data_IF_403795582028
#
_entry.id   IF_403795582028
#
_cell.length_a   1.000
_cell.length_b   1.000
_cell.length_c   1.000
_cell.angle_alpha   90.00
_cell.angle_beta   90.00
_cell.angle_gamma   90.00
#
_symmetry.space_group_name_H-M   'P 1'
#
loop_
_entity.id
_entity.type
_entity.pdbx_description
1 polymer ?
#
# COMPACT_ATOMS: atom_id res chain seq x y z
N UNK A 1 -32.60 -1.72 -50.99
CA UNK A 1 -31.46 -2.88 -51.02
C UNK A 1 -31.63 -3.60 -49.76
N UNK A 2 -31.19 -4.90 -50.12
CA UNK A 2 -30.63 -5.54 -49.09
C UNK A 2 -29.19 -5.74 -48.92
N UNK A 3 -28.80 -4.85 -48.01
CA UNK A 3 -27.15 -5.67 -47.73
C UNK A 3 -26.90 -6.76 -47.65
N UNK A 4 -25.94 -7.34 -48.36
CA UNK A 4 -25.56 -8.85 -48.30
C UNK A 4 -25.05 -8.94 -47.10
N UNK A 5 -25.37 -9.37 -45.86
CA UNK A 5 -25.11 -9.94 -44.93
C UNK A 5 -23.59 -10.89 -44.94
N UNK A 6 -22.38 -10.70 -44.66
CA UNK A 6 -21.50 -11.91 -45.28
C UNK A 6 -21.53 -12.25 -44.46
N UNK A 7 -21.02 -13.69 -44.89
CA UNK A 7 -21.14 -14.46 -44.00
C UNK A 7 -19.68 -14.85 -43.13
N UNK A 8 -19.84 -15.95 -41.75
CA UNK A 8 -19.31 -15.54 -41.00
C UNK A 8 -17.90 -15.94 -41.35
N UNK A 9 -17.89 -17.29 -42.07
CA UNK A 9 -16.84 -17.54 -42.39
C UNK A 9 -15.93 -16.81 -43.12
N UNK A 10 -16.53 -15.96 -44.65
CA UNK A 10 -15.64 -14.82 -45.34
C UNK A 10 -15.30 -13.94 -44.56
N UNK A 11 -15.81 -13.55 -42.82
CA UNK A 11 -15.14 -12.56 -42.12
C UNK A 11 -13.92 -13.18 -41.72
N UNK A 12 -14.17 -14.48 -41.27
CA UNK A 12 -13.28 -15.24 -40.76
C UNK A 12 -11.98 -15.31 -41.58
N UNK A 13 -12.31 -16.10 -42.98
CA UNK A 13 -10.94 -16.08 -43.28
C UNK A 13 -10.54 -14.87 -44.31
N UNK A 14 -11.50 -13.32 -44.24
CA UNK A 14 -10.35 -12.18 -44.51
C UNK A 14 -9.41 -11.87 -43.24
N UNK A 15 -9.67 -11.42 -42.22
CA UNK A 15 -8.95 -12.12 -40.80
C UNK A 15 -8.08 -12.60 -40.50
N UNK A 16 -7.93 -14.08 -40.67
CA UNK A 16 -7.19 -14.73 -40.90
C UNK A 16 -5.83 -14.73 -41.84
N UNK A 17 -6.38 -14.52 -43.25
CA UNK A 17 -5.23 -13.90 -44.10
C UNK A 17 -4.67 -12.52 -43.99
N UNK A 18 -5.27 -11.45 -43.01
CA UNK A 18 -4.71 -10.27 -42.72
C UNK A 18 -3.27 -10.57 -41.49
N UNK A 19 -4.02 -11.58 -40.34
CA UNK A 19 -2.96 -11.94 -39.39
C UNK A 19 -1.80 -12.98 -40.05
N UNK A 20 -2.23 -13.75 -41.11
CA UNK A 20 -1.30 -14.67 -41.52
C UNK A 20 -0.21 -14.15 -41.69
N UNK A 21 -0.30 -12.84 -42.47
CA UNK A 21 0.88 -11.87 -43.12
C UNK A 21 1.61 -11.20 -42.33
N UNK A 22 1.18 -11.60 -40.91
CA UNK A 22 2.08 -10.65 -40.09
C UNK A 22 3.66 -11.17 -39.18
N UNK A 23 4.53 -10.75 -39.17
CA UNK A 23 5.41 -11.29 -38.35
C UNK A 23 5.51 -11.19 -36.75
N UNK A 24 5.35 -11.74 -36.48
CA UNK A 24 4.61 -11.52 -34.44
C UNK A 24 6.00 -11.32 -34.15
N UNK A 25 7.27 -11.62 -34.25
CA UNK A 25 8.53 -11.13 -33.66
C UNK A 25 8.98 -10.03 -34.16
N UNK A 26 8.78 -9.04 -34.99
CA UNK A 26 9.05 -7.82 -35.94
C UNK A 26 8.52 -7.20 -35.12
N UNK A 27 6.91 -7.19 -35.07
CA UNK A 27 6.17 -6.86 -34.64
C UNK A 27 6.14 -6.69 -32.93
N UNK A 28 6.52 -7.35 -31.99
CA UNK A 28 6.69 -7.85 -30.55
C UNK A 28 8.36 -6.93 -30.31
N UNK A 29 8.91 -6.98 -31.54
CA UNK A 29 10.27 -6.18 -30.75
C UNK A 29 9.74 -4.70 -31.41
N UNK A 30 9.59 -4.54 -32.65
CA UNK A 30 8.97 -3.30 -32.18
C UNK A 30 8.13 -2.38 -31.43
N UNK A 31 7.20 -2.81 -30.81
CA UNK A 31 6.23 -2.37 -30.33
C UNK A 31 6.68 -2.57 -28.51
N UNK A 32 7.29 -3.67 -28.67
CA UNK A 32 7.81 -3.76 -26.52
C UNK A 32 8.80 -2.20 -26.96
N UNK A 33 10.10 -1.71 -27.82
CA UNK A 33 10.57 -0.75 -27.97
C UNK A 33 10.21 0.65 -27.81
N UNK A 34 8.82 0.49 -27.80
CA UNK A 34 7.76 1.45 -27.45
C UNK A 34 7.55 1.81 -26.16
N UNK A 35 7.35 0.72 -25.17
CA UNK A 35 7.01 1.02 -23.77
C UNK A 35 7.60 1.97 -23.00
N UNK A 36 7.05 2.78 -22.69
CA UNK A 36 8.06 3.97 -21.69
C UNK A 36 8.40 3.51 -20.85
N UNK A 37 7.69 2.61 -20.03
CA UNK A 37 8.38 2.09 -19.02
C UNK A 37 9.53 0.61 -19.07
N UNK A 38 9.76 0.28 -19.94
CA UNK A 38 10.56 -1.01 -20.24
C UNK A 38 11.52 -1.25 -19.56
N UNK A 39 12.29 0.21 -19.80
CA UNK A 39 13.98 -0.18 -18.86
C UNK A 39 13.67 0.24 -17.61
N UNK A 40 12.79 0.72 -17.60
CA UNK A 40 12.90 1.50 -15.82
C UNK A 40 13.15 0.10 -14.91
N UNK A 41 14.19 0.75 -14.00
CA UNK A 41 14.33 -0.57 -13.14
C UNK A 41 14.40 0.46 -11.51
N UNK A 42 14.57 0.14 -10.41
CA UNK A 42 14.36 -0.02 -8.86
C UNK A 42 14.91 -0.76 -8.50
N UNK A 43 16.36 -0.53 -7.38
CA UNK A 43 16.86 -1.32 -6.47
C UNK A 43 16.62 -1.13 -5.85
N UNK A 44 16.91 -2.24 -4.14
CA UNK A 44 16.11 -1.63 -2.51
C UNK A 44 17.10 -0.84 -1.76
N UNK A 45 17.16 -0.74 -0.99
CA UNK A 45 15.94 -0.40 -0.22
C UNK A 45 15.14 0.50 -0.83
N UNK A 46 13.40 0.26 -1.13
CA UNK A 46 12.78 1.01 -1.33
C UNK A 46 11.02 1.06 -0.65
N UNK A 47 10.26 2.13 -0.72
CA UNK A 47 9.14 1.72 0.20
C UNK A 47 8.31 1.59 -1.05
N UNK A 48 6.95 0.73 -1.44
CA UNK A 48 6.14 0.65 -2.16
C UNK A 48 5.34 1.68 -1.43
N UNK A 49 4.38 2.81 -1.43
CA UNK A 49 3.44 3.68 -1.41
C UNK A 49 1.96 3.59 -1.83
N UNK A 50 1.25 2.84 -1.43
CA UNK A 50 -0.13 2.76 -1.74
C UNK A 50 -1.18 4.00 -1.15
N UNK A 51 -2.01 4.29 -2.07
CA UNK A 51 -3.06 5.68 -1.34
C UNK A 51 -4.27 5.44 -1.83
N UNK A 52 -5.79 5.49 -1.10
CA UNK A 52 -6.79 5.39 -1.72
C UNK A 52 -7.57 6.54 -2.71
N UNK A 53 -7.72 6.06 -3.62
CA UNK A 53 -8.52 7.02 -4.84
C UNK A 53 -9.62 7.41 -4.51
N UNK A 54 -9.88 8.80 -3.98
CA UNK A 54 -11.38 9.22 -3.94
C UNK A 54 -11.97 8.17 -2.65
N UNK A 55 -11.78 7.69 -1.98
CA UNK A 55 -11.98 6.99 -0.95
C UNK A 55 -12.92 8.19 0.03
N UNK A 56 -12.50 9.56 0.30
CA UNK A 56 -13.48 10.16 1.21
C UNK A 56 -15.08 10.69 0.39
N UNK A 57 -14.99 10.34 -1.11
CA UNK A 57 -16.25 10.56 -1.22
C UNK A 57 -17.05 9.06 -1.40
N UNK A 58 -16.21 8.16 -1.79
CA UNK A 58 -17.06 6.88 -1.85
C UNK A 58 -17.58 5.67 -0.86
N UNK A 59 -16.83 6.18 1.02
CA UNK A 59 -17.06 5.66 1.73
C UNK A 59 -17.88 6.74 2.73
N UNK A 60 -18.04 8.01 2.43
CA UNK A 60 -18.85 9.20 3.60
C UNK A 60 -19.72 8.43 4.16
N UNK A 61 -20.63 7.86 3.12
CA UNK A 61 -22.26 7.63 4.02
C UNK A 61 -22.27 6.20 4.30
N UNK A 62 -21.02 5.52 4.31
CA UNK A 62 -21.40 3.67 4.77
C UNK A 62 -20.71 3.10 5.81
N UNK A 63 -19.53 4.55 6.23
CA UNK A 63 -18.27 3.82 7.12
C UNK A 63 -18.10 4.97 7.71
N UNK A 64 -18.27 4.80 9.38
CA UNK A 64 -17.34 5.54 9.86
C UNK A 64 -16.34 6.94 9.77
N UNK A 65 -16.78 7.86 10.10
CA UNK A 65 -16.07 9.16 9.60
C UNK A 65 -15.47 9.37 10.98
N UNK A 66 -13.72 10.05 10.95
CA UNK A 66 -12.87 9.79 9.86
C UNK A 66 -12.28 8.59 9.95
N UNK A 67 -12.49 7.65 10.55
CA UNK A 67 -11.91 6.15 10.17
C UNK A 67 -12.64 5.13 10.80
N UNK A 68 -12.74 4.20 9.95
CA UNK A 68 -13.54 3.08 9.93
C UNK A 68 -12.93 1.94 10.11
N UNK A 69 -13.32 1.09 11.61
CA UNK A 69 -11.81 -0.13 11.65
C UNK A 69 -12.11 -1.25 10.62
N UNK A 70 -13.61 -1.42 9.95
CA UNK A 70 -13.64 -2.85 8.84
C UNK A 70 -12.50 -2.27 7.79
N UNK A 71 -12.43 -0.67 7.44
CA UNK A 71 -12.02 -0.42 6.52
C UNK A 71 -10.28 -0.31 6.60
N UNK A 72 -9.78 0.06 7.87
CA UNK A 72 -8.23 -0.25 8.48
C UNK A 72 -8.17 -2.14 8.63
N UNK A 73 -8.97 -2.52 9.12
CA UNK A 73 -8.95 -4.07 9.03
C UNK A 73 -8.81 -4.88 7.67
N UNK A 74 -9.29 -4.40 7.24
CA UNK A 74 -9.06 -4.42 5.18
C UNK A 74 -7.92 -4.46 4.98
N UNK A 75 -7.88 -2.88 4.86
CA UNK A 75 -6.05 -2.22 4.44
C UNK A 75 -5.09 -3.02 5.32
N UNK A 76 -5.19 -3.62 6.12
CA UNK A 76 -4.07 -4.70 7.34
C UNK A 76 -4.03 -6.00 6.47
N UNK A 77 -5.62 -7.00 6.60
CA UNK A 77 -5.02 -7.85 5.27
C UNK A 77 -4.87 -7.60 4.07
N UNK A 78 -4.65 -6.50 3.43
CA UNK A 78 -4.11 -6.13 2.10
C UNK A 78 -2.42 -6.17 2.01
N UNK A 79 -2.26 -5.27 3.34
CA UNK A 79 -0.77 -5.22 3.65
C UNK A 79 -0.20 -6.74 3.84
N UNK A 80 -0.41 -7.37 4.64
CA UNK A 80 -0.03 -8.68 5.19
C UNK A 80 0.30 -9.37 3.34
N UNK A 81 -0.92 -9.40 2.98
CA UNK A 81 -1.08 -9.94 1.52
C UNK A 81 0.32 -9.02 0.41
N UNK A 82 0.55 -8.20 0.73
CA UNK A 82 1.45 -7.14 0.15
C UNK A 82 2.89 -7.85 0.91
N UNK A 83 3.22 -7.69 2.02
CA UNK A 83 4.13 -8.31 2.56
C UNK A 83 4.79 -9.73 2.20
N UNK A 84 3.88 -10.44 1.68
CA UNK A 84 4.12 -11.65 1.29
C UNK A 84 4.89 -11.81 -0.26
N UNK A 85 3.87 -11.14 -0.99
CA UNK A 85 3.64 -11.33 -2.18
C UNK A 85 5.24 -10.63 -3.22
N UNK A 86 5.37 -9.32 -2.17
CA UNK A 86 6.53 -8.66 -2.68
C UNK A 86 7.98 -8.94 -1.84
N UNK A 87 7.90 -9.79 -0.99
CA UNK A 87 9.05 -10.00 -0.25
C UNK A 87 9.07 -9.21 0.74
N UNK A 88 8.34 -8.07 1.18
CA UNK A 88 8.92 -6.78 1.65
C UNK A 88 8.74 -7.40 3.47
N UNK A 89 9.82 -6.51 3.78
CA UNK A 89 10.05 -6.80 5.79
C UNK A 89 9.60 -6.36 6.58
N UNK A 90 9.16 -5.17 6.15
CA UNK A 90 7.46 -4.31 7.11
C UNK A 90 7.05 -3.57 6.31
N UNK A 91 6.26 -3.04 7.06
CA UNK A 91 5.22 -1.92 6.56
C UNK A 91 4.16 -0.82 7.52
N UNK A 92 3.59 -0.41 7.14
CA UNK A 92 2.55 0.63 8.32
C UNK A 92 1.25 1.06 7.41
N UNK A 93 0.31 0.82 7.91
CA UNK A 93 -1.13 0.82 7.35
C UNK A 93 -1.94 2.04 8.29
N UNK A 94 -1.72 3.55 7.59
CA UNK A 94 -2.14 4.86 8.60
C UNK A 94 -3.30 5.61 7.28
N UNK A 95 -4.78 5.51 7.94
CA UNK A 95 -5.76 6.21 7.24
C UNK A 95 -6.07 5.50 6.09
N UNK A 96 -6.09 5.53 4.96
CA UNK A 96 -6.43 5.06 3.55
C UNK A 96 -4.90 4.45 2.46
N UNK A 97 -3.79 4.50 3.29
CA UNK A 97 -2.60 4.36 2.98
C UNK A 97 -1.80 2.95 3.38
N UNK A 98 -1.76 2.26 2.59
CA UNK A 98 -0.54 1.29 3.07
C UNK A 98 1.21 1.70 2.57
N UNK A 99 2.18 1.32 3.49
CA UNK A 99 3.28 1.54 3.08
C UNK A 99 4.15 0.52 3.37
N UNK A 100 4.69 -0.45 2.68
CA UNK A 100 6.33 -1.31 2.63
C UNK A 100 7.60 -1.27 2.35
N UNK A 101 7.99 -1.97 3.15
CA UNK A 101 9.63 -1.74 2.74
C UNK A 101 10.37 -2.82 2.45
N UNK A 102 10.67 -2.81 0.76
CA UNK A 102 11.65 -4.03 0.25
C UNK A 102 12.73 -3.51 0.35
N UNK A 103 13.76 -4.37 1.04
CA UNK A 103 15.29 -4.29 1.37
C UNK A 103 15.70 -5.59 0.55
N UNK A 104 15.31 -6.65 0.03
CA UNK A 104 15.97 -7.32 -0.56
C UNK A 104 15.68 -7.07 -1.70
N UNK A 105 15.73 -8.30 -2.62
CA UNK A 105 15.90 -8.30 -4.33
C UNK A 105 14.17 -8.19 -4.37
N UNK A 106 14.16 -7.20 -5.06
CA UNK A 106 12.47 -6.71 -5.49
C UNK A 106 11.80 -7.52 -6.56
N UNK A 107 10.62 -7.91 -6.31
CA UNK A 107 9.80 -9.05 -7.28
C UNK A 107 9.94 -8.05 -8.62
N UNK A 108 9.81 -9.12 -9.36
CA UNK A 108 9.85 -8.86 -11.14
C UNK A 108 11.33 -7.81 -11.51
N UNK A 109 12.32 -8.20 -11.10
CA UNK A 109 13.55 -7.78 -11.17
C UNK A 109 13.51 -6.10 -11.26
N UNK A 110 12.90 -5.86 -9.96
CA UNK A 110 12.56 -4.34 -10.00
C UNK A 110 12.03 -3.42 -10.73
N UNK A 111 10.95 -4.02 -11.90
CA UNK A 111 10.77 -3.15 -12.62
C UNK A 111 9.76 -2.53 -12.33
N UNK A 112 9.73 -0.97 -12.47
CA UNK A 112 8.68 0.17 -11.70
C UNK A 112 7.04 -0.05 -12.18
N UNK A 113 6.99 -0.43 -13.81
CA UNK A 113 5.72 -1.04 -13.78
C UNK A 113 5.23 -2.00 -13.05
N UNK A 114 5.78 -2.56 -13.27
CA UNK A 114 4.98 -4.30 -12.45
C UNK A 114 4.88 -4.16 -10.64
N UNK A 115 5.70 -3.34 -10.39
CA UNK A 115 6.33 -3.10 -8.81
C UNK A 115 4.79 -2.13 -8.72
N UNK A 116 4.29 -1.31 -9.37
CA UNK A 116 3.39 -0.24 -9.08
C UNK A 116 2.16 -0.72 -9.61
N UNK A 117 2.15 -1.33 -10.79
CA UNK A 117 0.88 -1.94 -10.87
C UNK A 117 0.09 -3.57 -10.41
N UNK A 118 1.07 -3.76 -10.38
CA UNK A 118 0.54 -5.64 -9.54
C UNK A 118 0.50 -5.01 -7.93
N UNK A 119 1.36 -4.05 -7.20
CA UNK A 119 0.98 -4.13 -5.87
C UNK A 119 -0.63 -2.89 -5.84
N UNK A 120 -0.86 -2.49 -6.73
CA UNK A 120 -1.80 -1.49 -7.20
C UNK A 120 -2.88 -2.59 -6.92
N UNK A 121 -2.90 -3.30 -7.83
CA UNK A 121 -4.35 -4.62 -8.16
C UNK A 121 -4.52 -5.33 -6.96
N UNK A 122 -3.27 -5.91 -6.21
CA UNK A 122 -3.53 -6.55 -4.87
C UNK A 122 -4.05 -5.81 -4.06
N UNK A 123 -3.72 -5.11 -3.91
CA UNK A 123 -4.63 -4.04 -2.80
C UNK A 123 -5.90 -3.59 -3.22
N UNK A 124 -6.19 -3.42 -4.36
CA UNK A 124 -7.59 -3.10 -4.78
C UNK A 124 -8.27 -4.64 -4.64
N UNK A 125 -7.83 -5.29 -5.60
CA UNK A 125 -8.68 -6.48 -5.32
C UNK A 125 -9.02 -7.46 -4.08
N UNK A 126 -8.41 -6.96 -3.01
CA UNK A 126 -7.77 -7.41 -1.49
C UNK A 126 -9.21 -6.92 -0.69
N UNK A 127 -9.31 -5.43 -0.99
CA UNK A 127 -9.88 -4.47 -0.27
C UNK A 127 -11.45 -4.76 -0.33
N UNK A 128 -11.66 -4.24 -1.99
CA UNK A 128 -12.99 -4.96 -2.59
C UNK A 128 -13.21 -5.89 -2.37
N UNK A 129 -12.65 -7.34 -2.01
CA UNK A 129 -13.18 -8.53 -1.56
C UNK A 129 -13.84 -8.26 -0.49
N UNK A 130 -13.29 -7.91 0.39
CA UNK A 130 -13.16 -8.05 1.42
C UNK A 130 -14.79 -6.88 2.25
N UNK A 131 -14.28 -5.83 1.58
CA UNK A 131 -15.73 -5.07 1.81
C UNK A 131 -16.96 -4.89 1.28
N UNK A 132 -16.73 -5.59 -0.24
CA UNK A 132 -17.78 -5.52 -1.00
C UNK A 132 -18.12 -4.21 -1.63
N UNK A 133 -16.96 -3.17 -1.96
CA UNK A 133 -16.99 -2.23 -2.53
C UNK A 133 -15.84 -2.14 -3.47
N UNK A 134 -16.34 -1.48 -4.51
CA UNK A 134 -15.33 -0.92 -5.66
C UNK A 134 -14.63 -0.23 -5.34
N UNK A 135 -13.01 -0.55 -4.76
CA UNK A 135 -12.38 0.27 -4.25
C UNK A 135 -10.85 0.08 -4.95
N UNK A 136 -10.35 1.28 -5.08
CA UNK A 136 -8.72 1.14 -6.23
C UNK A 136 -7.98 2.11 -4.61
N UNK A 137 -6.77 1.46 -5.22
CA UNK A 137 -5.56 2.42 -4.68
C UNK A 137 -4.55 2.94 -5.95
N UNK A 138 -3.53 3.78 -5.61
CA UNK A 138 -2.50 3.97 -6.91
C UNK A 138 -1.69 3.47 -5.84
N UNK A 139 -0.38 3.07 -6.88
CA UNK A 139 0.90 2.71 -6.11
C UNK A 139 1.76 4.16 -6.61
N UNK A 140 3.22 4.13 -5.57
CA UNK A 140 4.39 4.67 -6.21
C UNK A 140 5.69 4.11 -5.28
N UNK A 141 6.73 4.06 -5.64
CA UNK A 141 7.86 3.73 -5.34
C UNK A 141 9.09 4.85 -5.10
N UNK A 142 9.08 4.73 -3.69
CA UNK A 142 9.86 6.01 -2.95
C UNK A 142 10.96 5.47 -2.92
N UNK A 143 12.22 6.17 -3.58
CA UNK A 143 13.78 5.01 -3.19
C UNK A 143 14.20 5.79 -2.12
N UNK A 144 14.93 4.76 -1.07
CA UNK A 144 15.37 4.65 -0.24
C UNK A 144 16.97 4.27 0.68
N UNK A 145 17.53 5.09 1.01
CA UNK A 145 19.26 4.80 1.28
C UNK A 145 19.75 4.47 2.06
N UNK A 146 18.74 3.29 3.46
CA UNK A 146 18.96 2.76 4.24
C UNK A 146 18.04 2.57 5.16
N UNK A 147 18.29 1.67 6.32
CA UNK A 147 17.36 1.41 7.30
C UNK A 147 17.20 2.92 7.80
N UNK A 148 18.12 3.88 8.38
CA UNK A 148 17.94 4.94 9.05
C UNK A 148 16.56 5.34 8.09
N UNK A 149 16.78 5.75 6.53
CA UNK A 149 16.10 6.26 5.71
C UNK A 149 14.58 6.08 5.73
N UNK A 150 14.55 4.27 6.33
CA UNK A 150 12.99 3.93 6.00
C UNK A 150 12.67 4.01 7.30
N UNK A 151 13.04 3.94 8.19
CA UNK A 151 12.41 4.22 9.46
C UNK A 151 11.68 5.43 9.30
N UNK A 152 12.43 6.47 8.91
CA UNK A 152 12.56 8.27 9.07
C UNK A 152 11.36 7.94 8.16
N UNK A 153 10.81 7.39 7.01
CA UNK A 153 10.14 7.62 6.02
C UNK A 153 8.52 7.06 6.78
N UNK A 154 8.81 5.69 7.73
CA UNK A 154 7.37 5.34 7.81
C UNK A 154 7.45 6.51 9.43
N UNK A 155 8.28 7.07 10.23
CA UNK A 155 7.73 8.10 10.78
C UNK A 155 7.04 8.94 10.27
N UNK A 156 7.63 9.46 9.20
CA UNK A 156 6.59 10.65 8.75
C UNK A 156 5.35 10.04 8.24
N UNK A 157 5.20 9.01 7.65
CA UNK A 157 3.60 8.78 7.35
C UNK A 157 3.07 8.78 8.15
N UNK A 158 3.00 8.26 9.52
CA UNK A 158 2.92 8.62 10.87
C UNK A 158 2.41 9.57 11.49
N UNK A 159 3.47 10.44 11.24
CA UNK A 159 2.88 12.10 11.26
C UNK A 159 1.96 12.60 10.61
N UNK A 160 2.08 12.64 9.29
CA UNK A 160 1.47 13.26 7.83
C UNK A 160 -0.33 12.55 8.34
N UNK A 161 -0.21 11.14 8.70
CA UNK A 161 -1.81 10.45 8.94
C UNK A 161 -2.07 10.88 10.56
N UNK A 162 -1.42 11.24 11.22
CA UNK A 162 -1.78 11.37 12.51
C UNK A 162 -2.50 13.08 12.43
N UNK A 163 -1.84 13.69 12.06
CA UNK A 163 -2.11 15.42 11.48
C UNK A 163 -3.40 15.83 10.93
N UNK A 164 -3.45 14.61 9.71
CA UNK A 164 -4.61 14.45 9.13
C UNK A 164 -5.83 14.06 9.92
N UNK A 165 -5.64 13.28 11.27
CA UNK A 165 -6.81 12.41 11.40
C UNK A 165 -7.26 13.90 12.39
N UNK A 166 -6.10 14.37 13.32
CA UNK A 166 -7.00 15.69 14.16
C UNK A 166 -7.42 16.74 13.57
N UNK A 167 -6.68 16.59 12.05
CA UNK A 167 -7.40 18.18 11.41
C UNK A 167 -9.31 17.64 11.30
N UNK A 168 -9.27 16.57 11.00
CA UNK A 168 -10.39 15.80 10.34
C UNK A 168 -11.51 15.94 11.56
N UNK A 169 -11.10 15.31 12.75
CA UNK A 169 -11.82 15.83 13.75
C UNK A 169 -11.87 16.65 14.15
N UNK A 170 -11.13 17.84 14.60
CA UNK A 170 -11.13 19.48 14.59
C UNK A 170 -12.21 19.93 13.49
N UNK A 171 -12.33 19.87 12.34
CA UNK A 171 -13.23 20.21 11.72
C UNK A 171 -14.47 19.62 11.84
N UNK A 172 -14.93 18.65 12.04
CA UNK A 172 -15.74 18.07 12.41
C UNK A 172 -16.58 18.78 14.05
N UNK A 173 -15.77 19.22 14.83
CA UNK A 173 -16.35 19.66 15.94
C UNK A 173 -16.36 21.24 15.64
N UNK A 174 -15.96 21.97 15.04
CA UNK A 174 -15.94 23.54 15.32
C UNK A 174 -16.06 23.90 13.96
N UNK A 175 -17.41 24.73 14.00
CA UNK A 175 -17.99 25.03 12.87
C UNK A 175 -17.27 26.21 12.31
N UNK A 176 -17.23 26.38 11.12
CA UNK A 176 -16.58 27.82 10.92
C UNK A 176 -15.25 28.09 10.54
N UNK A 177 -14.35 27.29 10.72
CA UNK A 177 -12.83 27.54 10.62
C UNK A 177 -12.38 27.10 9.54
N UNK A 178 -13.31 27.58 8.30
CA UNK A 178 -12.65 27.91 6.73
C UNK A 178 -11.89 28.91 6.16
N UNK A 179 -11.07 29.55 7.32
CA UNK A 179 -10.41 30.47 6.57
C UNK A 179 -8.84 30.60 7.10
N UNK A 180 -8.50 29.60 8.30
CA UNK A 180 -7.24 29.44 9.10
C UNK A 180 -7.32 28.18 9.65
N UNK A 181 -6.28 27.08 9.10
CA UNK A 181 -5.93 26.02 10.09
C UNK A 181 -5.63 25.67 10.84
N UNK A 182 -5.86 25.77 12.74
CA UNK A 182 -4.58 26.38 13.56
C UNK A 182 -3.86 25.20 13.35
N UNK A 183 -2.86 25.41 14.35
CA UNK A 183 -1.66 24.21 14.31
C UNK A 183 -2.03 23.19 14.82
N UNK A 184 -1.00 22.25 14.79
CA UNK A 184 -1.53 20.69 15.61
C UNK A 184 -1.67 20.95 17.33
N UNK A 185 -0.95 21.87 17.86
CA UNK A 185 -0.40 21.93 19.04
C UNK A 185 -2.37 23.05 20.04
N UNK A 186 -2.40 23.97 18.88
CA UNK A 186 -3.84 24.62 19.20
C UNK A 186 -5.16 23.59 19.31
N UNK A 187 -5.08 22.69 17.95
CA UNK A 187 -6.27 21.70 17.39
C UNK A 187 -6.22 20.62 18.74
N UNK A 188 -4.88 20.25 19.26
CA UNK A 188 -5.26 19.61 20.25
C UNK A 188 -5.67 19.91 21.79
N UNK A 189 -5.13 21.59 21.80
CA UNK A 189 -6.06 21.53 22.86
C UNK A 189 -7.21 21.89 22.56
N UNK A 190 -7.96 22.87 21.56
CA UNK A 190 -9.57 22.85 21.44
C UNK A 190 -9.88 21.06 21.92
N UNK A 191 -9.41 20.15 20.88
CA UNK A 191 -9.82 19.06 21.42
C UNK A 191 -9.80 18.32 22.77
N UNK A 192 -9.17 18.99 23.53
CA UNK A 192 -9.56 18.45 25.16
C UNK A 192 -10.24 19.37 26.10
N UNK A 193 -10.51 20.32 25.53
CA UNK A 193 -11.82 21.07 26.42
C UNK A 193 -12.84 20.96 25.62
N UNK A 194 -12.74 19.69 24.94
CA UNK A 194 -14.52 19.35 24.44
C UNK A 194 -14.28 17.78 25.06
N UNK A 195 -15.49 17.69 24.99
CA UNK A 195 -16.10 15.88 25.40
C UNK A 195 -15.59 15.06 24.50
N UNK A 196 -15.13 14.87 23.85
CA UNK A 196 -14.33 14.16 23.11
C UNK A 196 -14.84 12.43 23.06
N UNK A 197 -15.65 11.53 22.41
CA UNK A 197 -15.69 10.36 22.69
C UNK A 197 -14.27 9.28 22.81
N UNK A 198 -14.21 8.76 23.89
CA UNK A 198 -12.63 7.93 24.08
C UNK A 198 -12.45 7.18 22.51
N UNK A 199 -13.42 6.69 21.81
CA UNK A 199 -13.45 5.65 20.87
C UNK A 199 -12.20 6.47 19.60
N UNK A 200 -11.88 7.44 19.68
CA UNK A 200 -11.54 8.50 18.76
C UNK A 200 -10.02 8.78 19.16
N UNK A 201 -9.86 8.31 20.11
CA UNK A 201 -8.51 8.24 20.69
C UNK A 201 -7.50 6.98 20.59
N UNK A 202 -8.18 6.07 19.84
CA UNK A 202 -7.51 4.71 19.73
C UNK A 202 -6.50 4.72 19.26
N UNK A 203 -5.32 4.32 19.67
CA UNK A 203 -3.98 4.12 18.52
C UNK A 203 -3.95 3.62 17.54
N UNK A 204 -4.23 3.01 16.97
CA UNK A 204 -4.85 2.65 15.27
C UNK A 204 -5.50 3.99 14.55
N UNK A 205 -6.21 4.51 15.41
CA UNK A 205 -7.09 5.68 15.14
C UNK A 205 -5.99 7.12 14.27
N UNK A 206 -4.52 7.20 15.42
CA UNK A 206 -4.19 7.84 15.70
C UNK A 206 -2.76 7.84 14.86
N UNK A 207 -2.44 6.92 15.28
CA UNK A 207 -0.62 6.16 14.41
C UNK A 207 -0.72 5.07 13.17
N UNK A 208 -1.79 4.22 13.31
CA UNK A 208 -2.39 3.54 12.04
C UNK A 208 -1.91 1.94 13.16
N UNK A 209 -1.21 1.04 11.87
CA UNK A 209 -0.71 -0.33 12.20
C UNK A 209 0.40 -0.50 11.48
N UNK A 210 1.64 -0.75 12.40
CA UNK A 210 2.69 -1.78 11.87
C UNK A 210 2.54 -3.13 11.71
N UNK A 211 3.09 -3.41 10.42
CA UNK A 211 2.83 -5.07 9.74
C UNK A 211 4.60 -5.27 9.96
N UNK A 212 5.06 -6.42 10.60
CA UNK A 212 6.40 -6.78 10.49
C UNK A 212 6.42 -8.34 10.42
N UNK A 213 7.38 -9.13 9.63
CA UNK A 213 7.84 -10.21 9.67
C UNK A 213 8.39 -10.69 10.88
N UNK A 214 8.20 -11.91 11.51
CA UNK A 214 8.97 -11.90 12.65
C UNK A 214 9.35 -13.41 12.73
N UNK A 215 10.98 -13.88 12.94
CA UNK A 215 11.10 -15.58 13.71
C UNK A 215 11.25 -15.57 15.56
N UNK A 216 10.73 -16.95 14.90
CA UNK A 216 10.53 -17.30 16.64
C UNK A 216 11.30 -18.72 16.21
N UNK A 217 11.99 -19.22 17.75
CA UNK A 217 12.60 -19.98 17.60
C UNK A 217 11.25 -21.40 18.33
N UNK A 218 11.13 -22.29 17.56
CA UNK A 218 10.36 -23.48 18.45
C UNK A 218 11.10 -24.40 18.79
N UNK A 219 11.38 -24.92 20.49
CA UNK A 219 12.19 -26.00 20.63
C UNK A 219 11.10 -26.69 20.62
N UNK A 220 10.88 -27.92 20.52
CA UNK A 220 10.32 -29.35 20.07
C UNK A 220 10.95 -30.18 19.62
N UNK A 221 11.07 -31.19 21.35
CA UNK A 221 11.63 -32.32 21.57
C UNK A 221 13.45 -32.16 20.75
N UNK A 222 14.08 -31.37 21.16
CA UNK A 222 15.64 -31.14 21.08
C UNK A 222 16.03 -30.80 19.75
N UNK A 223 14.58 -30.24 19.17
CA UNK A 223 15.30 -29.84 17.72
C UNK A 223 14.30 -28.22 17.75
N UNK A 224 15.44 -27.74 17.26
CA UNK A 224 15.03 -26.37 17.58
C UNK A 224 14.44 -25.67 15.64
N UNK A 225 12.97 -25.28 15.38
CA UNK A 225 12.67 -25.27 14.34
C UNK A 225 12.47 -23.40 14.12
N UNK A 226 12.90 -23.08 13.13
CA UNK A 226 12.45 -21.81 12.86
C UNK A 226 10.79 -21.29 12.30
N UNK A 227 10.28 -20.14 13.11
CA UNK A 227 8.52 -20.34 12.54
C UNK A 227 8.82 -18.53 12.34
N UNK A 228 8.57 -18.29 11.31
CA UNK A 228 8.27 -17.24 10.61
C UNK A 228 6.78 -16.75 10.88
N UNK A 229 6.54 -15.65 11.23
CA UNK A 229 4.81 -14.50 11.16
C UNK A 229 5.03 -13.97 10.97
N UNK A 230 4.01 -12.93 10.69
CA UNK A 230 3.29 -11.55 9.86
C UNK A 230 2.84 -11.39 11.15
N UNK A 231 3.04 -10.40 12.15
CA UNK A 231 2.48 -9.53 13.10
C UNK A 231 1.69 -7.93 13.12
N UNK A 232 0.77 -7.78 12.89
CA UNK A 232 0.36 -6.10 12.94
C UNK A 232 -0.59 -6.13 14.43
N UNK A 233 1.06 -4.77 14.58
CA UNK A 233 0.52 -4.24 15.86
C UNK A 233 0.12 -2.84 16.19
N UNK A 234 -0.57 -2.04 16.67
CA UNK A 234 -0.49 -0.76 16.63
C UNK A 234 0.53 0.24 16.99
N UNK A 235 0.61 0.67 15.66
CA UNK A 235 1.88 1.95 15.50
C UNK A 235 2.17 2.75 16.42
N UNK A 236 3.31 2.59 17.30
CA UNK A 236 3.84 3.83 18.19
C UNK A 236 5.31 4.16 17.37
N UNK A 237 5.98 5.58 16.93
CA UNK A 237 7.09 5.28 16.66
C UNK A 237 8.10 4.88 17.12
N UNK A 238 8.32 4.65 18.50
CA UNK A 238 9.38 3.50 19.39
C UNK A 238 9.28 1.99 18.54
N UNK A 239 7.98 1.77 17.99
CA UNK A 239 8.00 0.10 17.43
C UNK A 239 8.23 -0.04 16.21
N UNK A 240 7.81 1.13 15.50
CA UNK A 240 8.30 1.01 14.12
C UNK A 240 9.72 1.02 14.00
N UNK A 241 10.54 2.20 14.89
CA UNK A 241 11.68 2.14 14.22
C UNK A 241 12.36 0.46 14.96
N UNK A 242 11.81 0.24 16.02
CA UNK A 242 11.88 -1.45 16.67
C UNK A 242 12.12 -2.39 15.58
N UNK A 243 11.16 -2.14 14.75
CA UNK A 243 10.20 -3.50 13.65
C UNK A 243 11.70 -3.41 12.89
N UNK A 244 11.91 -2.03 12.13
CA UNK A 244 12.77 -1.52 11.15
C UNK A 244 14.55 -2.33 11.47
N UNK A 245 14.72 -1.89 12.50
CA UNK A 245 16.02 -2.15 13.02
C UNK A 245 16.30 -3.58 13.06
N UNK A 246 14.74 -4.30 13.61
CA UNK A 246 15.10 -5.82 13.83
C UNK A 246 14.95 -6.37 12.45
N UNK A 247 14.47 -6.15 11.11
CA UNK A 247 13.95 -6.33 10.39
C UNK A 247 15.63 -6.19 8.98
N UNK A 248 16.04 -5.04 9.20
CA UNK A 248 17.04 -4.69 8.02
C UNK A 248 18.74 -4.81 9.00
N UNK A 249 18.39 -4.61 9.76
CA UNK A 249 20.42 -4.85 10.68
C UNK A 249 20.56 -6.37 10.36
N UNK A 250 19.72 -7.29 10.13
CA UNK A 250 20.16 -8.59 9.80
C UNK A 250 20.38 -8.60 8.56
N UNK A 251 20.35 -8.33 7.41
CA UNK A 251 20.54 -8.27 5.90
C UNK A 251 22.15 -7.78 6.12
N UNK A 252 22.27 -6.56 6.57
CA UNK A 252 23.97 -6.50 6.85
C UNK A 252 24.60 -7.47 7.22
N UNK A 253 24.66 -8.29 8.22
CA UNK A 253 25.20 -9.70 8.73
C UNK A 253 24.87 -10.53 7.65
N UNK A 254 24.05 -10.57 6.82
CA UNK A 254 24.34 -11.54 6.01
C UNK A 254 25.12 -11.28 4.69
N UNK A 255 25.94 -10.08 4.46
CA UNK A 255 26.76 -9.78 3.25
C UNK A 255 27.90 -9.74 3.82
N UNK A 256 28.29 -10.01 4.91
CA UNK A 256 29.73 -10.04 5.67
C UNK A 256 30.00 -11.49 5.44
#
# INVERSE_FOLDING_TARGET
>A
MPGESQSLASIVTSIAGQIIGLNPGALEKKFKAREIYQGCRVEPPLALRLDGVGWGRRLRDKYEWPRDERVHRALVAAAVRLLEEFNACCGLVVSDEVSVIINNEPPYGGRVEKLVSVSAGLVSATISRVLGEELYVDSRIVKLYGASDAAEYLLHRVRVGFNNYVSSIYHSMVPGGKGHTPSLPEMLQTLREQETRPSLWEPWRLLGTCIARTQSLRVLDDTAAERRRIIAIDASPSLCKKAIDSTLGRVAAHRM
#
